data_IF_000773562248
#
_entry.id   IF_000773562248
#
_cell.length_a   1.000
_cell.length_b   1.000
_cell.length_c   1.000
_cell.angle_alpha   90.00
_cell.angle_beta   90.00
_cell.angle_gamma   90.00
#
_symmetry.space_group_name_H-M   'P 1'
#
loop_
_entity.id
_entity.type
_entity.pdbx_description
1 polymer ?
#
# COMPACT_ATOMS: atom_id res chain seq x y z
N UNK A 1 -0.56 -19.61 -5.54
CA UNK A 1 1.00 -19.49 -4.90
C UNK A 1 1.94 -19.30 -5.61
N UNK A 2 2.64 -17.50 -5.82
CA UNK A 2 3.07 -16.62 -6.57
C UNK A 2 4.15 -17.38 -6.73
N UNK A 3 4.66 -16.94 -8.33
CA UNK A 3 5.68 -18.05 -8.82
C UNK A 3 7.30 -17.56 -7.87
N UNK A 4 6.88 -16.00 -7.79
CA UNK A 4 7.95 -15.28 -7.31
C UNK A 4 8.35 -16.00 -5.72
N UNK A 5 7.31 -16.80 -4.99
CA UNK A 5 7.50 -17.18 -3.91
C UNK A 5 8.56 -17.78 -3.39
N UNK A 6 8.84 -18.79 -4.66
CA UNK A 6 9.91 -19.97 -5.04
C UNK A 6 11.21 -19.47 -5.21
N UNK A 7 11.09 -18.19 -5.71
CA UNK A 7 12.97 -17.46 -6.21
C UNK A 7 13.02 -16.26 -4.82
N UNK A 8 12.53 -15.77 -4.40
CA UNK A 8 12.91 -14.31 -3.67
C UNK A 8 12.49 -14.92 -1.84
N UNK A 9 12.93 -14.59 -1.23
CA UNK A 9 12.37 -14.66 0.42
C UNK A 9 11.10 -13.72 1.08
N UNK A 10 11.76 -12.59 0.53
CA UNK A 10 10.23 -11.78 0.52
C UNK A 10 9.92 -10.89 -0.81
N UNK A 11 8.67 -10.71 -1.11
CA UNK A 11 8.01 -10.49 -2.39
C UNK A 11 6.97 -9.33 -2.24
N UNK A 12 7.03 -8.07 -2.61
CA UNK A 12 6.16 -7.09 -2.43
C UNK A 12 5.37 -6.51 -3.77
N UNK A 13 4.46 -5.68 -3.97
CA UNK A 13 4.19 -5.09 -4.81
C UNK A 13 3.70 -3.63 -3.82
N UNK A 14 4.15 -2.53 -4.43
CA UNK A 14 3.69 -1.31 -3.66
C UNK A 14 2.96 -0.36 -5.22
N UNK A 15 1.78 0.62 -4.83
CA UNK A 15 1.60 1.32 -5.43
C UNK A 15 1.46 2.71 -5.02
N UNK A 16 1.89 3.70 -5.54
CA UNK A 16 2.25 5.08 -5.14
C UNK A 16 1.27 5.97 -6.05
N UNK A 17 0.21 6.25 -5.70
CA UNK A 17 -0.87 7.56 -6.32
C UNK A 17 -0.19 8.90 -5.94
N UNK A 18 0.54 9.84 -6.39
CA UNK A 18 1.55 11.56 -6.24
C UNK A 18 0.43 12.31 -6.71
N UNK A 19 -0.04 13.37 -5.76
CA UNK A 19 -0.98 14.63 -6.13
C UNK A 19 -0.53 16.00 -6.21
N UNK A 20 -0.17 16.74 -7.24
CA UNK A 20 0.18 18.18 -6.95
C UNK A 20 -0.46 18.49 -5.65
N UNK A 21 -1.40 18.82 -4.97
CA UNK A 21 -2.25 19.19 -4.22
C UNK A 21 -1.87 18.34 -3.27
N UNK A 22 -2.54 18.70 -1.88
CA UNK A 22 -2.61 18.62 -0.89
C UNK A 22 -3.84 17.68 -0.85
N UNK A 23 -3.69 16.19 -0.26
CA UNK A 23 -5.28 15.41 -0.27
C UNK A 23 -6.11 16.30 0.66
N UNK A 24 -7.08 15.41 1.16
CA UNK A 24 -7.87 15.70 1.94
C UNK A 24 -7.57 15.62 3.76
N UNK A 25 -7.12 16.04 5.07
CA UNK A 25 -6.43 15.49 5.88
C UNK A 25 -7.95 15.74 6.83
N UNK A 26 -9.06 15.83 6.38
CA UNK A 26 -10.38 15.89 7.46
C UNK A 26 -10.71 14.76 7.65
N UNK A 27 -10.54 14.43 9.13
CA UNK A 27 -10.80 13.83 9.77
C UNK A 27 -12.20 12.36 8.98
N UNK A 28 -13.27 13.02 8.78
CA UNK A 28 -14.59 12.49 8.52
C UNK A 28 -13.74 11.78 7.27
N UNK A 29 -13.50 12.67 5.99
CA UNK A 29 -12.92 11.73 4.71
C UNK A 29 -11.77 10.94 4.70
N UNK A 30 -10.85 10.88 5.69
CA UNK A 30 -10.02 9.94 5.97
C UNK A 30 -10.48 8.53 6.86
N UNK A 31 -11.30 8.83 7.46
CA UNK A 31 -11.71 7.78 8.01
C UNK A 31 -12.92 7.07 7.23
N UNK A 32 -13.68 7.81 6.31
CA UNK A 32 -14.06 7.15 5.37
C UNK A 32 -13.83 6.52 4.18
N UNK A 33 -12.42 7.18 3.87
CA UNK A 33 -11.65 6.09 2.64
C UNK A 33 -11.57 4.73 3.81
N UNK A 34 -10.60 4.89 4.96
CA UNK A 34 -9.99 3.47 5.55
C UNK A 34 -11.10 2.85 5.94
N UNK A 35 -12.35 2.98 6.61
CA UNK A 35 -13.44 1.96 6.26
C UNK A 35 -14.02 1.69 5.36
N UNK A 36 -14.44 2.04 4.28
CA UNK A 36 -14.37 1.59 2.89
C UNK A 36 -13.12 0.31 2.32
N UNK A 37 -12.17 0.49 2.74
CA UNK A 37 -10.60 -0.44 2.55
C UNK A 37 -11.20 -1.70 3.56
N UNK A 38 -11.33 -1.12 4.67
CA UNK A 38 -11.43 -2.42 5.73
C UNK A 38 -12.85 -3.15 5.41
N UNK A 39 -14.03 -2.79 4.96
CA UNK A 39 -15.04 -3.16 4.07
C UNK A 39 -14.75 -4.50 3.20
N UNK A 40 -13.74 -3.76 3.05
CA UNK A 40 -13.26 -5.15 1.77
C UNK A 40 -12.09 -5.68 2.37
N UNK A 41 -11.80 -5.34 3.17
CA UNK A 41 -10.46 -6.29 3.96
C UNK A 41 -10.44 -6.02 5.28
N UNK A 42 -11.24 -7.13 5.87
CA UNK A 42 -11.20 -6.78 7.58
C UNK A 42 -10.42 -7.42 8.48
N UNK A 43 -9.40 -7.84 8.08
CA UNK A 43 -7.80 -7.95 8.42
C UNK A 43 -6.71 -6.95 9.10
N UNK A 44 -7.18 -6.02 7.76
CA UNK A 44 -6.82 -4.69 8.23
C UNK A 44 -7.23 -3.72 9.31
N UNK A 45 -6.48 -3.70 10.89
CA UNK A 45 -7.20 -3.70 11.61
C UNK A 45 -6.34 -2.55 12.61
N UNK A 46 -4.89 -1.98 11.73
CA UNK A 46 -4.09 -1.48 12.55
C UNK A 46 -4.29 -0.90 12.21
N UNK A 47 -5.09 0.81 12.41
CA UNK A 47 -5.34 2.05 12.20
C UNK A 47 -4.25 3.39 12.88
N UNK A 48 -3.05 3.43 13.19
CA UNK A 48 -2.48 4.86 13.28
C UNK A 48 -1.80 6.06 12.55
N UNK A 49 -1.52 7.27 13.17
CA UNK A 49 -1.49 8.36 12.57
C UNK A 49 0.04 8.50 12.75
N UNK A 50 1.04 8.73 12.02
CA UNK A 50 2.30 9.00 12.27
C UNK A 50 3.01 10.43 12.19
N UNK A 51 4.53 10.70 12.83
CA UNK A 51 4.65 11.86 13.23
C UNK A 51 4.43 12.85 12.58
N UNK A 52 4.14 12.21 11.27
CA UNK A 52 4.24 13.60 10.10
C UNK A 52 3.11 13.92 9.38
N UNK A 53 1.69 13.41 10.40
CA UNK A 53 0.59 13.76 9.58
C UNK A 53 -0.26 12.02 8.77
N UNK A 54 0.91 11.38 8.33
CA UNK A 54 0.48 10.22 7.31
C UNK A 54 -0.33 9.41 8.18
N UNK A 55 -1.58 9.13 7.70
CA UNK A 55 -2.18 8.19 8.44
C UNK A 55 -2.29 7.04 7.89
N UNK A 56 -1.96 5.70 8.74
CA UNK A 56 -1.62 4.21 8.15
C UNK A 56 -2.84 3.23 8.64
N UNK A 57 -3.20 2.23 7.80
CA UNK A 57 -3.83 1.29 7.95
C UNK A 57 -3.02 -0.11 7.06
N UNK A 58 -3.26 -0.87 8.33
CA UNK A 58 -2.09 -1.94 7.78
C UNK A 58 -2.61 -3.19 8.73
N UNK A 59 -2.53 -4.76 8.22
CA UNK A 59 -2.85 -5.69 8.92
C UNK A 59 -1.28 -6.37 9.72
N UNK A 60 -1.56 -7.05 10.81
CA UNK A 60 -0.45 -7.68 11.51
C UNK A 60 0.08 -8.26 11.09
N UNK A 61 1.23 -8.12 11.05
CA UNK A 61 3.12 -8.66 10.35
C UNK A 61 3.42 -9.50 10.68
N UNK A 62 2.65 -10.50 12.21
CA UNK A 62 3.02 -11.83 12.30
C UNK A 62 3.12 -13.22 11.34
N UNK A 63 2.16 -12.81 10.20
CA UNK A 63 2.34 -14.30 9.54
C UNK A 63 3.52 -13.59 8.69
N UNK A 64 3.93 -12.83 8.15
CA UNK A 64 4.99 -12.70 7.22
C UNK A 64 4.69 -12.24 5.62
N UNK A 65 3.07 -11.91 5.55
CA UNK A 65 1.87 -11.57 5.27
C UNK A 65 1.16 -10.84 5.35
N UNK A 66 0.95 -9.33 4.99
CA UNK A 66 0.35 -8.11 5.37
C UNK A 66 -0.06 -7.24 4.21
N UNK A 67 -0.89 -6.29 4.25
CA UNK A 67 -1.44 -5.36 3.48
C UNK A 67 -1.35 -3.85 4.43
N UNK A 68 -1.23 -3.15 3.42
CA UNK A 68 -0.81 -1.70 4.29
C UNK A 68 -1.00 -0.59 3.14
N UNK A 69 -1.96 0.52 3.28
CA UNK A 69 -2.35 1.71 2.41
C UNK A 69 -2.02 2.71 3.71
N UNK A 70 -1.76 3.57 2.81
CA UNK A 70 -1.30 5.13 3.64
C UNK A 70 -1.87 6.04 2.79
N UNK A 71 -2.29 7.40 3.87
CA UNK A 71 -2.68 8.37 3.32
C UNK A 71 -1.57 9.44 3.80
N UNK A 72 -0.58 9.74 2.88
CA UNK A 72 0.19 11.45 3.46
C UNK A 72 -0.30 12.12 2.65
N UNK A 73 0.33 13.25 3.24
CA UNK A 73 0.18 14.94 2.30
C UNK A 73 -0.34 14.74 0.76
N UNK A 74 0.55 14.16 -0.13
CA UNK A 74 0.32 14.72 -1.22
C UNK A 74 0.22 13.26 -1.88
N UNK A 75 0.62 11.98 -1.22
CA UNK A 75 0.25 10.46 -1.72
C UNK A 75 -0.52 9.67 -1.43
N UNK A 76 -1.11 8.66 -1.89
CA UNK A 76 -1.65 7.11 -1.21
C UNK A 76 -0.82 6.25 -1.73
N UNK A 77 -0.64 5.69 -0.55
CA UNK A 77 0.19 4.71 -0.82
C UNK A 77 0.23 3.14 -0.22
N UNK A 78 -0.33 2.24 -1.43
CA UNK A 78 -0.87 0.59 -1.20
C UNK A 78 0.13 -0.68 -1.53
N UNK A 79 0.02 -1.19 -0.51
CA UNK A 79 1.54 -2.28 -0.48
C UNK A 79 0.67 -3.50 -0.14
N UNK A 80 1.50 -4.54 -0.32
CA UNK A 80 0.85 -5.84 0.41
C UNK A 80 2.79 -6.80 -0.16
N UNK A 81 2.96 -6.80 1.01
CA UNK A 81 4.08 -8.14 1.17
C UNK A 81 3.37 -9.30 0.73
N UNK A 82 4.23 -10.38 0.54
CA UNK A 82 4.01 -11.95 0.15
C UNK A 82 2.56 -12.19 -0.28
N UNK A 83 2.31 -11.13 -1.47
CA UNK A 83 0.50 -11.83 -1.95
C UNK A 83 0.62 -13.17 -2.54
N UNK A 84 -0.99 -13.57 -2.16
CA UNK A 84 -0.95 -14.94 -2.62
C UNK A 84 -0.61 -15.03 -4.12
N UNK A 85 -0.80 -14.13 -4.94
CA UNK A 85 -0.54 -13.94 -6.00
C UNK A 85 -0.55 -12.47 -6.69
N UNK A 86 0.05 -12.24 -7.43
CA UNK A 86 -0.04 -10.69 -8.19
C UNK A 86 -1.47 -9.95 -8.34
N UNK A 87 -2.27 -10.41 -8.34
CA UNK A 87 -3.21 -10.22 -8.94
C UNK A 87 -4.58 -9.94 -8.03
N UNK A 88 -4.14 -10.56 -6.63
CA UNK A 88 -4.53 -10.13 -5.23
C UNK A 88 -3.70 -8.59 -4.55
N UNK A 89 -2.58 -8.36 -5.00
CA UNK A 89 -2.55 -7.30 -4.57
C UNK A 89 -2.94 -6.44 -5.72
N UNK A 90 -2.89 -6.38 -6.88
CA UNK A 90 -3.49 -5.40 -7.96
C UNK A 90 -4.83 -5.49 -7.89
N UNK A 91 -5.55 -6.09 -7.08
CA UNK A 91 -7.08 -5.80 -6.56
C UNK A 91 -7.27 -4.55 -5.26
N UNK A 92 -6.39 -4.66 -4.60
CA UNK A 92 -6.19 -3.46 -3.50
C UNK A 92 -5.77 -2.36 -4.22
N UNK A 93 -4.57 -2.15 -5.34
CA UNK A 93 -4.41 -1.06 -5.77
C UNK A 93 -5.35 -0.39 -6.34
N UNK A 94 -6.57 -1.44 -7.49
CA UNK A 94 -7.53 -0.98 -7.85
C UNK A 94 -8.23 -0.37 -7.13
N UNK A 95 -8.63 -0.82 -6.13
CA UNK A 95 -9.94 -0.33 -4.97
C UNK A 95 -9.48 1.28 -4.89
N UNK A 96 -8.06 0.76 -4.32
CA UNK A 96 -7.44 2.89 -3.72
C UNK A 96 -7.79 3.63 -4.79
N UNK A 97 -7.14 2.76 -5.93
CA UNK A 97 -7.61 4.14 -7.28
C UNK A 97 -9.18 4.65 -7.62
N UNK A 98 -9.78 3.41 -7.51
CA UNK A 98 -11.35 3.32 -7.68
C UNK A 98 -12.14 4.42 -6.76
N UNK A 99 -11.67 4.40 -5.44
CA UNK A 99 -12.61 4.82 -4.49
C UNK A 99 -11.42 6.42 -4.13
N UNK A 100 -10.25 7.21 -4.88
CA UNK A 100 -9.80 8.05 -4.51
C UNK A 100 -10.75 9.09 -4.70
N UNK A 101 -10.67 9.13 -6.03
CA UNK A 101 -11.62 10.33 -6.54
C UNK A 101 -12.55 10.94 -5.90
N UNK A 102 -13.52 10.04 -5.05
CA UNK A 102 -14.74 10.39 -4.63
C UNK A 102 -14.97 10.59 -3.13
N UNK A 103 -13.66 9.93 -2.63
CA UNK A 103 -13.24 9.95 -0.91
C UNK A 103 -12.25 10.86 -0.67
N UNK A 104 -11.93 11.36 -1.54
CA UNK A 104 -10.45 12.22 -1.45
C UNK A 104 -10.42 13.12 -2.31
N UNK A 105 -11.22 13.40 -3.19
CA UNK A 105 -11.32 14.50 -4.29
C UNK A 105 -10.01 14.81 -5.15
N UNK A 106 -9.32 13.26 -5.41
CA UNK A 106 -8.45 12.80 -6.09
C UNK A 106 -9.22 13.09 -7.67
N UNK A 107 -8.42 14.41 -8.46
CA UNK A 107 -8.41 14.62 -9.60
C UNK A 107 -7.76 14.10 -10.68
N UNK A 108 -8.12 13.73 -11.89
CA UNK A 108 -6.91 13.49 -13.10
C UNK A 108 -6.23 14.49 -13.67
N UNK A 109 -6.85 15.96 -13.02
CA UNK A 109 -5.84 16.83 -12.99
C UNK A 109 -4.91 17.55 -12.19
N UNK A 110 -5.05 16.40 -10.86
CA UNK A 110 -3.90 16.49 -9.91
C UNK A 110 -2.89 15.31 -9.82
N UNK A 111 -3.16 14.49 -10.55
CA UNK A 111 -2.02 13.26 -10.82
C UNK A 111 -0.90 13.65 -11.16
N UNK A 112 0.09 13.89 -10.25
CA UNK A 112 1.33 14.09 -11.05
C UNK A 112 1.88 12.71 -11.14
N UNK A 113 2.18 11.40 -10.27
CA UNK A 113 2.65 10.30 -10.99
C UNK A 113 1.65 9.14 -10.37
N UNK A 114 2.07 7.75 -11.23
CA UNK A 114 1.64 6.93 -10.44
C UNK A 114 2.62 5.93 -10.89
N UNK A 115 3.41 5.21 -9.92
CA UNK A 115 4.17 4.68 -9.83
C UNK A 115 3.87 3.00 -9.16
N UNK A 116 4.05 1.88 -10.10
CA UNK A 116 3.93 0.48 -9.49
C UNK A 116 5.22 -0.27 -9.61
N UNK A 117 5.72 -0.64 -7.77
CA UNK A 117 6.86 -1.28 -7.61
C UNK A 117 6.53 -2.81 -7.63
N UNK A 118 7.59 -3.58 -8.12
CA UNK A 118 7.83 -5.11 -7.76
C UNK A 118 9.03 -5.01 -6.95
N UNK A 119 9.09 -5.18 -6.34
CA UNK A 119 10.07 -5.52 -5.14
C UNK A 119 10.59 -7.17 -4.77
N UNK A 120 11.70 -7.23 -4.53
CA UNK A 120 12.37 -9.05 -4.46
C UNK A 120 13.30 -8.76 -3.38
N UNK A 121 13.31 -9.27 -2.19
CA UNK A 121 14.50 -9.31 -1.32
C UNK A 121 14.86 -10.85 -0.92
N UNK A 122 16.38 -10.84 -1.22
CA UNK A 122 17.12 -11.96 -1.02
C UNK A 122 18.00 -12.13 -0.33
N UNK A 123 17.65 -12.90 0.69
CA UNK A 123 18.45 -13.26 1.97
C UNK A 123 19.84 -13.61 2.06
N UNK A 124 20.97 -13.05 1.56
CA UNK A 124 22.39 -13.90 1.21
C UNK A 124 23.01 -14.40 2.58
N UNK A 125 23.06 -15.50 3.01
CA UNK A 125 24.14 -15.79 4.08
C UNK A 125 25.18 -16.34 4.06
N UNK A 126 26.13 -15.78 3.18
CA UNK A 126 27.39 -15.81 2.74
C UNK A 126 27.94 -14.60 2.93
N UNK A 127 29.46 -14.61 3.10
CA UNK A 127 30.30 -12.93 3.33
C UNK A 127 29.90 -12.34 1.70
N UNK A 128 29.37 -11.45 1.40
CA UNK A 128 29.11 -10.70 0.28
C UNK A 128 30.94 -10.30 -0.29
N UNK A 129 31.56 -10.19 0.80
CA UNK A 129 33.29 -9.54 0.05
C UNK A 129 34.00 -11.01 -0.34
N UNK A 130 33.38 -12.16 0.11
CA UNK A 130 34.31 -13.36 -0.64
C UNK A 130 34.68 -13.93 -1.69
N UNK A 131 35.64 -13.43 -2.24
CA UNK A 131 36.34 -13.96 -3.74
C UNK A 131 36.45 -15.30 -3.62
#
# INVERSE_FOLDING_TARGET
MSEYDSLSDDFYINMTLSTEMDLPGGREAVLHFFERLQKTYPSMRNFYCREKGDFVLEEDKGLGRYRWVALENRRICSGQVNPASVEDALQQHRLVLEIAPYMLSVSPLDCEALDLLYGFDFTYRGNHNQL
#
